data_IF_232255695723
#
_entry.id   IF_232255695723
#
_cell.length_a   1.000
_cell.length_b   1.000
_cell.length_c   1.000
_cell.angle_alpha   90.00
_cell.angle_beta   90.00
_cell.angle_gamma   90.00
#
_symmetry.space_group_name_H-M   'P 1'
#
loop_
_entity.id
_entity.type
_entity.pdbx_description
1 polymer ?
#
# COMPACT_ATOMS: atom_id res chain seq x y z
N UNK A 1 -54.29 1.89 1.21
CA UNK A 1 -53.90 0.81 1.67
C UNK A 1 -52.51 0.48 1.41
N UNK A 2 -51.48 1.76 2.40
CA UNK A 2 -50.32 1.29 2.58
C UNK A 2 -49.91 1.41 3.85
N UNK A 3 -50.38 2.00 4.76
CA UNK A 3 -50.50 2.32 6.18
C UNK A 3 -50.94 1.76 7.47
N UNK A 4 -51.30 0.27 7.12
CA UNK A 4 -51.93 -0.58 8.09
C UNK A 4 -51.17 -2.02 8.79
N UNK A 5 -49.97 -2.36 7.51
CA UNK A 5 -48.85 -3.53 7.25
C UNK A 5 -47.69 -2.77 8.38
N UNK A 6 -47.71 -1.99 8.86
CA UNK A 6 -46.18 -1.67 9.57
C UNK A 6 -46.55 -1.43 10.72
N UNK A 7 -47.52 -1.90 11.82
CA UNK A 7 -48.26 -1.96 12.92
C UNK A 7 -48.04 -3.09 13.53
N UNK A 8 -47.87 -4.27 13.52
CA UNK A 8 -48.15 -5.29 13.48
C UNK A 8 -46.64 -6.21 13.57
N UNK A 9 -45.66 -5.54 13.08
CA UNK A 9 -44.44 -6.19 13.36
C UNK A 9 -43.39 -5.62 14.19
N UNK A 10 -43.80 -4.47 15.44
CA UNK A 10 -43.14 -3.76 15.85
C UNK A 10 -43.23 -4.15 17.53
N UNK A 11 -44.29 -5.24 18.03
CA UNK A 11 -44.97 -5.73 19.37
C UNK A 11 -44.42 -7.20 19.19
N UNK A 12 -43.78 -7.83 19.70
CA UNK A 12 -43.32 -8.88 20.14
C UNK A 12 -42.14 -8.97 21.03
N UNK A 13 -42.39 -7.92 21.96
CA UNK A 13 -41.49 -7.97 22.93
C UNK A 13 -42.03 -9.82 23.57
N UNK A 14 -41.29 -10.31 23.65
CA UNK A 14 -40.83 -11.72 24.48
C UNK A 14 -40.17 -11.44 25.74
N UNK A 15 -41.09 -10.67 26.53
CA UNK A 15 -41.07 -10.66 28.17
C UNK A 15 -40.41 -11.71 28.68
N UNK A 16 -39.45 -11.70 28.81
CA UNK A 16 -38.14 -13.28 29.53
C UNK A 16 -39.22 -13.54 30.78
N UNK A 17 -39.57 -14.30 30.96
CA UNK A 17 -40.46 -14.72 32.79
C UNK A 17 -39.79 -15.83 33.13
N UNK A 18 -38.66 -14.54 34.04
CA UNK A 18 -38.11 -16.19 35.03
C UNK A 18 -38.65 -16.57 36.08
N UNK A 19 -38.74 -17.75 35.62
CA UNK A 19 -39.35 -19.00 36.58
C UNK A 19 -38.08 -19.50 37.88
N UNK A 20 -38.10 -19.42 38.80
CA UNK A 20 -37.22 -19.34 40.04
C UNK A 20 -37.67 -21.36 40.31
N UNK A 21 -38.45 -22.00 40.07
CA UNK A 21 -38.65 -23.40 39.72
C UNK A 21 -37.51 -24.25 39.26
N UNK A 22 -37.16 -23.67 38.12
CA UNK A 22 -36.65 -24.30 36.58
C UNK A 22 -35.40 -23.49 36.82
N UNK A 23 -34.10 -24.32 37.21
CA UNK A 23 -33.13 -23.74 37.33
C UNK A 23 -32.39 -23.76 36.84
N UNK A 24 -31.30 -22.67 36.32
CA UNK A 24 -30.42 -22.37 35.09
C UNK A 24 -29.70 -23.43 35.13
N UNK A 25 -29.85 -24.20 33.34
CA UNK A 25 -28.93 -25.11 33.14
C UNK A 25 -27.68 -24.28 32.39
N UNK A 26 -26.38 -24.07 33.79
CA UNK A 26 -25.29 -23.73 33.25
C UNK A 26 -24.63 -24.63 32.59
N UNK A 27 -24.38 -24.71 31.07
CA UNK A 27 -22.94 -25.29 31.17
C UNK A 27 -21.93 -24.94 31.60
N UNK A 28 -20.95 -26.19 32.35
CA UNK A 28 -19.99 -25.08 33.23
C UNK A 28 -18.55 -24.95 32.53
N UNK A 29 -18.44 -23.77 32.76
CA UNK A 29 -17.21 -23.17 32.34
C UNK A 29 -15.94 -23.91 33.24
N UNK A 30 -14.93 -24.52 33.33
CA UNK A 30 -14.06 -25.58 34.19
C UNK A 30 -13.11 -24.17 34.69
N UNK A 31 -13.35 -23.59 35.84
CA UNK A 31 -12.24 -22.93 36.58
C UNK A 31 -11.03 -23.58 37.27
N UNK A 32 -10.28 -23.83 36.52
CA UNK A 32 -8.98 -24.57 37.60
C UNK A 32 -8.13 -23.06 38.25
N UNK A 33 -8.04 -23.89 39.22
CA UNK A 33 -7.49 -23.22 40.11
C UNK A 33 -6.34 -22.22 40.44
N UNK A 34 -6.90 -20.70 40.15
CA UNK A 34 -5.28 -19.99 40.93
C UNK A 34 -5.00 -20.10 42.26
N UNK A 35 -3.99 -20.62 42.27
CA UNK A 35 -2.77 -20.38 43.64
C UNK A 35 -2.08 -19.86 43.51
N UNK A 36 -1.70 -18.55 43.10
CA UNK A 36 -0.40 -18.00 43.52
C UNK A 36 -0.58 -16.21 44.62
N UNK A 37 0.39 -16.47 45.10
CA UNK A 37 0.47 -15.28 46.36
C UNK A 37 0.35 -14.05 45.45
N UNK A 38 -0.10 -12.88 46.45
CA UNK A 38 -0.12 -11.62 46.27
C UNK A 38 1.05 -11.03 46.38
N UNK A 39 0.99 -10.01 45.38
CA UNK A 39 2.47 -8.77 45.75
C UNK A 39 3.71 -9.04 45.46
N UNK A 40 4.50 -8.45 44.19
CA UNK A 40 6.01 -8.22 43.92
C UNK A 40 5.87 -7.43 42.13
N UNK A 41 6.38 -6.86 41.89
CA UNK A 41 6.54 -6.13 40.75
C UNK A 41 7.78 -7.08 40.28
N UNK A 42 7.46 -8.15 39.09
CA UNK A 42 8.38 -8.73 38.47
C UNK A 42 8.18 -8.39 36.89
N UNK A 43 9.42 -7.48 35.89
CA UNK A 43 9.24 -7.31 34.99
C UNK A 43 9.69 -8.58 34.17
N UNK A 44 8.76 -9.66 34.18
CA UNK A 44 9.39 -10.73 33.03
C UNK A 44 7.78 -11.04 32.63
N UNK A 45 8.09 -9.89 31.51
CA UNK A 45 6.90 -10.29 30.38
C UNK A 45 7.64 -11.45 29.65
N UNK A 46 6.85 -12.78 29.88
CA UNK A 46 7.25 -14.02 29.10
C UNK A 46 6.71 -13.88 27.90
N UNK A 47 7.79 -14.07 27.02
CA UNK A 47 7.47 -14.11 25.42
C UNK A 47 6.07 -14.78 24.42
N UNK A 48 5.48 -15.62 25.99
CA UNK A 48 3.96 -15.56 25.66
C UNK A 48 3.04 -14.60 26.08
N UNK A 49 3.11 -13.20 26.42
CA UNK A 49 1.90 -12.29 26.36
C UNK A 49 1.95 -11.39 25.31
N UNK A 50 3.12 -11.36 24.74
CA UNK A 50 3.22 -10.39 23.70
C UNK A 50 2.43 -10.85 22.07
N UNK A 51 1.74 -9.68 21.67
CA UNK A 51 0.84 -9.84 20.54
C UNK A 51 1.48 -10.50 19.33
N UNK A 52 1.28 -11.03 18.08
CA UNK A 52 1.62 -11.13 17.05
C UNK A 52 1.63 -9.67 16.34
N UNK A 53 1.74 -9.14 15.27
CA UNK A 53 1.94 -8.11 14.41
C UNK A 53 0.70 -8.41 13.11
N UNK A 54 -0.30 -7.41 13.41
CA UNK A 54 -1.83 -7.07 12.82
C UNK A 54 -2.03 -6.39 11.42
N UNK A 55 -2.42 -7.03 10.59
CA UNK A 55 -2.04 -6.66 9.59
C UNK A 55 -3.57 -5.87 8.60
N UNK A 56 -3.21 -4.74 8.49
CA UNK A 56 -4.83 -4.01 7.72
C UNK A 56 -4.81 -3.24 6.41
N UNK A 57 -5.43 -4.31 5.64
CA UNK A 57 -5.43 -3.32 4.22
C UNK A 57 -6.25 -2.45 4.36
N UNK A 58 -6.31 -0.84 4.61
CA UNK A 58 -7.32 -0.06 4.68
C UNK A 58 -7.64 0.45 3.30
N UNK A 59 -9.10 0.96 2.65
CA UNK A 59 -9.62 1.28 1.55
C UNK A 59 -10.59 2.13 1.93
N UNK A 60 -10.59 3.19 0.81
CA UNK A 60 -11.07 4.80 1.24
C UNK A 60 -11.93 5.57 -0.23
N UNK A 61 -12.57 6.03 0.14
CA UNK A 61 -13.28 7.09 -1.14
C UNK A 61 -12.43 7.91 -1.34
N UNK A 62 -12.40 8.73 -2.20
CA UNK A 62 -11.48 9.53 -2.73
C UNK A 62 -11.47 11.11 -2.16
N UNK A 63 -12.75 11.36 -1.56
CA UNK A 63 -12.81 12.15 -0.85
C UNK A 63 -13.03 11.66 0.80
N UNK A 64 -12.88 10.84 1.21
CA UNK A 64 -12.31 10.03 2.79
C UNK A 64 -11.16 9.75 2.94
N UNK A 65 -10.43 10.35 4.15
CA UNK A 65 -9.04 9.89 4.75
C UNK A 65 -9.29 8.81 5.31
N UNK A 66 -8.44 8.02 6.03
CA UNK A 66 -8.34 6.30 6.00
C UNK A 66 -8.55 6.48 7.82
N UNK A 67 -9.03 8.03 8.26
CA UNK A 67 -9.73 7.97 9.53
C UNK A 67 -8.70 7.52 10.75
N UNK A 68 -7.12 7.68 10.68
CA UNK A 68 -6.37 8.19 11.92
C UNK A 68 -5.09 8.77 11.55
N UNK A 69 -4.60 9.35 12.64
CA UNK A 69 -3.29 10.30 12.53
C UNK A 69 -2.67 9.49 13.22
N UNK A 70 -1.06 10.37 12.32
CA UNK A 70 0.33 9.29 12.69
C UNK A 70 0.98 9.93 13.48
N UNK A 71 1.75 10.13 14.74
CA UNK A 71 1.85 10.61 15.39
C UNK A 71 3.12 10.13 16.09
N UNK A 72 4.34 11.02 16.25
CA UNK A 72 6.08 10.83 16.64
C UNK A 72 5.53 11.98 18.04
N UNK A 73 5.87 10.83 19.41
CA UNK A 73 5.57 11.55 20.36
C UNK A 73 6.92 11.40 21.55
N UNK A 74 7.15 12.74 21.59
CA UNK A 74 8.19 13.23 22.29
C UNK A 74 8.49 12.37 23.54
N UNK A 75 9.57 11.02 23.65
CA UNK A 75 10.35 9.95 24.55
C UNK A 75 9.78 8.46 24.27
N UNK A 76 8.71 8.81 23.31
CA UNK A 76 8.25 7.30 22.34
C UNK A 76 9.01 7.03 21.35
N UNK A 77 9.55 5.49 21.33
CA UNK A 77 9.97 5.01 19.92
C UNK A 77 9.04 4.63 18.89
N UNK A 78 9.35 5.15 17.57
CA UNK A 78 8.83 4.83 16.32
C UNK A 78 7.43 5.27 16.35
N UNK A 79 6.19 5.10 15.22
CA UNK A 79 5.29 6.22 14.66
C UNK A 79 3.87 5.48 15.30
N UNK A 80 3.17 6.53 16.33
CA UNK A 80 1.78 5.78 16.79
C UNK A 80 0.41 6.22 16.10
N UNK A 81 -0.31 4.94 16.01
CA UNK A 81 -1.68 5.19 15.59
C UNK A 81 -1.89 6.29 16.81
N UNK A 82 -3.04 7.22 16.27
CA UNK A 82 -3.82 7.79 17.05
C UNK A 82 -5.00 8.47 16.81
N UNK A 83 -5.75 9.22 17.07
CA UNK A 83 -7.19 9.98 16.95
C UNK A 83 -8.10 9.03 15.67
N UNK A 84 -7.97 7.54 15.95
CA UNK A 84 -8.71 7.06 15.36
C UNK A 84 -10.42 7.16 15.15
N UNK A 85 -10.72 7.56 14.16
CA UNK A 85 -12.06 7.59 14.11
C UNK A 85 -13.11 7.21 14.25
N UNK A 86 -14.18 7.58 15.25
CA UNK A 86 -15.30 6.69 15.49
C UNK A 86 -16.09 6.27 14.01
N UNK A 87 -16.27 5.10 13.81
CA UNK A 87 -16.61 4.74 12.42
C UNK A 87 -15.96 4.89 10.90
N UNK A 88 -14.93 5.62 11.14
CA UNK A 88 -13.81 5.72 10.39
C UNK A 88 -13.38 4.43 9.24
N UNK A 89 -12.35 4.39 8.40
CA UNK A 89 -12.12 3.49 7.56
C UNK A 89 -11.14 2.33 8.45
N UNK A 90 -10.04 3.14 9.50
CA UNK A 90 -9.12 2.30 9.93
C UNK A 90 -10.13 1.71 11.52
N UNK A 91 -10.91 2.25 11.99
CA UNK A 91 -11.41 1.73 13.59
C UNK A 91 -12.60 0.04 13.00
N UNK A 92 -13.38 0.86 11.71
CA UNK A 92 -14.16 -0.59 11.14
C UNK A 92 -12.87 -1.72 10.57
N UNK A 93 -11.72 -1.79 10.18
CA UNK A 93 -10.82 -2.96 10.39
C UNK A 93 -10.38 -3.07 11.66
N UNK A 94 -10.27 -2.36 12.37
CA UNK A 94 -9.95 -3.03 13.86
C UNK A 94 -8.31 -2.36 14.33
N UNK A 95 -8.61 -1.24 13.33
CA UNK A 95 -6.76 -0.60 13.95
C UNK A 95 -7.31 0.46 15.62
N UNK A 96 -6.07 0.97 16.30
CA UNK A 96 -6.76 0.72 17.94
C UNK A 96 -5.66 2.35 17.82
N UNK A 97 -6.34 2.92 18.98
CA UNK A 97 -5.44 4.30 19.63
C UNK A 97 -4.57 3.42 20.16
N UNK A 98 -2.55 3.39 20.22
CA UNK A 98 -1.50 3.34 20.58
C UNK A 98 -0.99 2.29 20.10
N UNK A 99 -1.52 1.92 18.71
CA UNK A 99 -0.99 0.60 17.61
C UNK A 99 0.16 1.13 17.47
N UNK A 100 1.00 0.79 17.41
CA UNK A 100 2.16 1.06 16.50
C UNK A 100 3.08 0.68 15.24
N UNK A 101 2.77 1.40 14.15
CA UNK A 101 3.36 1.70 12.77
C UNK A 101 4.29 0.92 12.20
N UNK A 102 4.57 -0.69 12.13
CA UNK A 102 5.92 -1.66 11.62
C UNK A 102 6.36 -1.63 10.45
N UNK A 103 4.96 -1.36 9.62
CA UNK A 103 5.23 -1.38 7.77
C UNK A 103 4.04 -0.63 7.19
N UNK A 104 4.81 -0.16 5.95
CA UNK A 104 4.26 0.09 5.18
C UNK A 104 3.72 -0.13 3.67
N UNK A 105 2.84 -0.78 2.97
CA UNK A 105 2.87 -2.10 2.24
C UNK A 105 4.07 -2.63 2.35
N UNK A 106 4.65 -3.43 3.07
CA UNK A 106 5.37 -4.43 3.26
C UNK A 106 6.88 -3.62 3.27
N UNK A 107 7.12 -2.05 3.36
CA UNK A 107 8.49 -1.72 4.02
C UNK A 107 8.50 -1.66 5.76
N UNK A 108 9.14 -1.77 5.88
CA UNK A 108 9.70 -1.67 7.38
C UNK A 108 9.82 -0.09 7.57
N UNK A 109 9.09 0.58 8.46
CA UNK A 109 9.27 1.96 8.94
C UNK A 109 9.67 2.16 10.17
N UNK A 110 9.79 1.20 11.30
CA UNK A 110 9.70 1.67 12.45
C UNK A 110 11.15 2.51 12.74
N UNK A 111 12.36 2.78 11.85
CA UNK A 111 13.39 3.47 12.12
C UNK A 111 13.32 4.72 10.90
N UNK A 112 12.46 4.50 10.35
CA UNK A 112 12.30 6.02 9.53
C UNK A 112 12.03 7.17 9.66
N UNK A 113 11.99 8.10 9.13
CA UNK A 113 11.94 9.60 9.50
C UNK A 113 10.22 9.53 9.30
N UNK A 114 9.69 10.35 10.60
CA UNK A 114 7.96 10.35 10.61
C UNK A 114 7.43 10.81 9.26
N UNK A 115 8.21 11.96 8.66
CA UNK A 115 7.29 12.45 7.31
C UNK A 115 7.87 11.38 6.24
N UNK A 116 8.61 11.05 6.10
CA UNK A 116 8.91 9.48 5.02
C UNK A 116 7.69 8.58 5.10
N UNK A 117 7.24 7.94 6.37
CA UNK A 117 6.04 7.16 6.69
C UNK A 117 5.04 7.91 6.27
N UNK A 118 4.95 8.92 6.61
CA UNK A 118 3.41 9.79 6.21
C UNK A 118 3.21 10.11 4.28
N UNK A 119 4.65 10.16 3.89
CA UNK A 119 4.67 10.52 2.19
C UNK A 119 4.30 9.04 1.68
N UNK A 120 5.10 7.74 2.53
CA UNK A 120 4.74 6.42 2.23
C UNK A 120 3.42 5.90 2.59
N UNK A 121 2.33 6.45 2.95
CA UNK A 121 0.78 6.39 3.29
C UNK A 121 0.03 7.41 2.42
N UNK A 122 0.12 8.13 1.98
CA UNK A 122 0.21 9.23 0.83
C UNK A 122 0.22 8.72 -0.13
N UNK A 123 1.23 8.40 -0.66
CA UNK A 123 1.39 7.76 -1.95
C UNK A 123 1.16 6.23 -2.52
N UNK A 124 0.08 5.54 -1.79
CA UNK A 124 -0.49 4.59 -1.68
C UNK A 124 -2.06 4.75 -1.72
N UNK A 125 -2.31 6.37 -2.17
CA UNK A 125 -3.76 6.58 -2.36
C UNK A 125 -4.54 6.29 -1.62
N UNK A 126 -5.77 5.34 -2.70
CA UNK A 126 -6.83 4.50 -1.70
C UNK A 126 -6.68 3.61 -1.63
N UNK A 127 -5.72 3.03 -1.10
CA UNK A 127 -5.64 1.46 -0.27
C UNK A 127 -4.52 1.76 0.19
N UNK A 128 -3.83 1.10 1.66
CA UNK A 128 -2.59 1.11 2.04
C UNK A 128 -2.92 -0.69 3.04
N UNK A 129 -1.72 -1.15 2.99
CA UNK A 129 -1.52 -2.33 3.80
C UNK A 129 -0.78 -1.94 5.15
N UNK A 130 -0.90 -2.34 6.46
CA UNK A 130 -0.47 -1.38 7.80
C UNK A 130 0.09 -2.83 7.97
N UNK A 131 0.99 -3.08 8.75
CA UNK A 131 1.27 -3.66 9.50
C UNK A 131 1.70 -3.12 11.11
N UNK A 132 1.19 -3.19 12.24
CA UNK A 132 1.12 -2.49 13.24
C UNK A 132 1.19 -4.09 14.62
N UNK A 133 1.73 -3.27 15.79
CA UNK A 133 1.99 -4.09 16.65
C UNK A 133 1.27 -3.03 18.18
N UNK A 134 0.41 -3.85 18.76
CA UNK A 134 -0.10 -3.05 20.17
C UNK A 134 1.15 -2.66 21.06
N UNK A 135 0.67 -1.12 21.47
CA UNK A 135 1.28 -0.36 22.28
C UNK A 135 2.27 -0.67 23.49
N UNK A 136 1.80 -2.10 24.06
CA UNK A 136 2.63 -2.89 25.43
C UNK A 136 3.28 -3.97 24.84
N UNK A 137 2.89 -4.53 24.05
CA UNK A 137 4.10 -5.25 23.21
C UNK A 137 5.20 -4.55 22.39
N UNK A 138 5.34 -3.56 21.87
CA UNK A 138 5.98 -2.55 21.08
C UNK A 138 7.02 -2.56 22.49
N UNK A 139 6.46 -1.25 23.53
CA UNK A 139 7.63 -0.86 24.17
C UNK A 139 8.41 -2.65 25.33
N UNK A 140 7.59 -3.48 25.34
CA UNK A 140 7.72 -5.04 25.77
C UNK A 140 9.00 -5.18 24.82
N UNK A 141 8.79 -5.26 23.28
CA UNK A 141 10.00 -5.66 22.74
C UNK A 141 10.91 -4.70 22.46
N UNK A 142 10.69 -3.60 22.44
CA UNK A 142 12.21 -2.47 22.60
C UNK A 142 12.99 -2.56 23.79
N UNK A 143 12.23 -2.32 24.81
CA UNK A 143 13.05 -3.26 26.05
C UNK A 143 13.91 -4.04 25.97
N UNK A 144 13.39 -5.28 25.53
CA UNK A 144 14.13 -6.58 25.60
C UNK A 144 15.33 -6.15 24.44
N UNK A 145 15.18 -5.24 23.69
CA UNK A 145 16.70 -5.12 22.36
C UNK A 145 16.10 -6.18 21.36
N UNK A 146 14.84 -6.75 21.17
CA UNK A 146 14.47 -7.22 20.33
C UNK A 146 14.54 -6.38 18.80
N UNK A 147 15.07 -7.57 17.60
CA UNK A 147 14.35 -6.80 16.10
C UNK A 147 13.38 -6.94 15.89
N UNK A 148 12.41 -5.89 15.65
CA UNK A 148 10.72 -5.81 15.16
C UNK A 148 10.51 -6.48 13.93
N UNK A 149 11.86 -6.43 13.07
CA UNK A 149 11.66 -6.85 11.71
C UNK A 149 11.58 -7.88 11.43
N UNK A 150 12.58 -8.91 12.55
CA UNK A 150 12.10 -10.34 12.62
C UNK A 150 11.15 -10.60 13.25
N UNK A 151 10.25 -9.70 13.57
CA UNK A 151 8.71 -10.34 14.24
C UNK A 151 7.76 -10.38 12.76
N UNK A 152 8.11 -9.76 11.71
CA UNK A 152 7.42 -9.46 10.27
C UNK A 152 8.00 -10.81 9.71
N UNK A 153 6.53 -11.68 8.80
CA UNK A 153 7.29 -12.16 7.35
C UNK A 153 8.14 -11.90 6.42
N UNK A 154 9.36 -12.44 6.34
CA UNK A 154 9.98 -12.19 4.87
C UNK A 154 9.51 -12.06 3.62
N UNK A 155 9.56 -10.63 3.34
CA UNK A 155 8.91 -10.15 1.85
C UNK A 155 7.60 -11.30 1.17
N UNK A 156 6.48 -10.19 1.98
CA UNK A 156 5.29 -10.89 1.38
C UNK A 156 4.51 -10.27 0.34
N UNK A 157 5.00 -9.38 -0.30
CA UNK A 157 4.40 -8.53 -1.31
C UNK A 157 4.32 -9.22 -2.68
N UNK A 158 3.26 -9.20 -3.14
CA UNK A 158 3.02 -9.68 -4.80
C UNK A 158 4.22 -8.83 -5.50
N UNK A 159 4.25 -9.27 -6.87
CA UNK A 159 4.82 -8.41 -8.21
C UNK A 159 4.06 -8.68 -8.75
N UNK A 160 4.64 -6.76 -9.77
CA UNK A 160 4.15 -6.46 -10.59
C UNK A 160 5.15 -6.62 -11.57
N UNK A 161 4.83 -6.89 -12.70
CA UNK A 161 5.68 -7.18 -13.93
C UNK A 161 5.45 -6.86 -14.91
N UNK A 162 6.40 -6.10 -15.86
CA UNK A 162 5.66 -5.53 -16.99
C UNK A 162 6.45 -6.23 -18.10
N UNK A 163 5.68 -7.03 -19.32
CA UNK A 163 6.37 -7.88 -19.77
C UNK A 163 6.63 -7.32 -21.11
N UNK A 164 7.33 -7.11 -22.02
CA UNK A 164 7.35 -7.14 -23.70
C UNK A 164 7.80 -8.57 -24.89
N UNK A 165 6.58 -8.55 -25.08
CA UNK A 165 6.84 -9.99 -26.29
C UNK A 165 7.91 -10.40 -26.91
N UNK A 166 8.62 -10.98 -27.02
CA UNK A 166 9.77 -11.46 -27.78
C UNK A 166 8.83 -12.07 -28.77
N UNK A 167 9.70 -12.36 -30.43
CA UNK A 167 9.37 -13.41 -31.67
C UNK A 167 8.68 -14.89 -31.12
N UNK A 168 8.94 -15.45 -29.66
CA UNK A 168 8.36 -16.49 -29.45
C UNK A 168 7.55 -16.08 -28.08
N UNK A 169 6.87 -14.76 -28.37
CA UNK A 169 5.34 -14.48 -27.27
C UNK A 169 6.26 -14.16 -26.15
N UNK A 170 5.24 -14.24 -24.96
CA UNK A 170 5.86 -12.99 -23.45
C UNK A 170 6.49 -13.89 -22.40
N UNK A 171 7.31 -15.41 -22.91
CA UNK A 171 7.68 -16.28 -22.41
C UNK A 171 7.65 -17.08 -21.04
N UNK A 172 5.85 -16.87 -20.86
CA UNK A 172 5.28 -17.61 -20.08
C UNK A 172 3.97 -18.80 -20.45
N UNK A 173 3.70 -19.50 -20.15
CA UNK A 173 2.33 -20.03 -20.25
C UNK A 173 1.73 -20.09 -19.26
N UNK A 174 0.38 -20.34 -18.81
CA UNK A 174 -0.64 -20.74 -18.20
C UNK A 174 -1.46 -22.15 -17.66
N UNK A 175 -1.34 -22.60 -16.25
CA UNK A 175 -2.10 -23.92 -16.17
C UNK A 175 -3.17 -23.44 -15.33
N UNK A 176 -4.03 -24.34 -15.00
CA UNK A 176 -5.48 -23.81 -14.87
C UNK A 176 -6.06 -25.38 -14.18
N UNK A 177 -6.21 -25.82 -13.22
CA UNK A 177 -7.05 -26.77 -12.48
C UNK A 177 -8.60 -26.83 -13.58
N UNK A 178 -8.53 -28.00 -13.90
CA UNK A 178 -9.85 -28.51 -14.59
C UNK A 178 -10.84 -27.99 -13.71
N UNK A 179 -12.05 -27.66 -14.71
CA UNK A 179 -13.25 -26.71 -14.11
C UNK A 179 -13.19 -25.30 -13.23
N UNK A 180 -12.34 -25.10 -13.15
CA UNK A 180 -12.05 -23.79 -11.80
C UNK A 180 -11.80 -22.43 -13.15
N UNK A 181 -12.16 -22.02 -12.39
CA UNK A 181 -12.24 -20.08 -13.05
C UNK A 181 -11.40 -19.53 -11.78
N UNK A 182 -10.44 -18.56 -12.78
CA UNK A 182 -9.60 -17.06 -11.70
C UNK A 182 -8.69 -17.88 -11.23
N UNK A 183 -7.68 -19.69 -10.81
CA UNK A 183 -6.95 -20.06 -10.81
C UNK A 183 -6.07 -20.38 -11.75
N UNK A 184 -5.09 -19.39 -12.17
CA UNK A 184 -4.21 -19.47 -12.71
C UNK A 184 -2.45 -19.44 -12.55
N UNK A 185 -1.81 -20.63 -12.86
CA UNK A 185 -0.55 -20.30 -12.33
C UNK A 185 0.18 -20.37 -13.56
N UNK A 186 1.68 -19.73 -13.36
CA UNK A 186 2.17 -19.52 -14.68
C UNK A 186 3.64 -20.19 -14.44
N UNK A 187 4.11 -21.16 -15.87
CA UNK A 187 5.39 -21.62 -16.01
C UNK A 187 6.00 -20.26 -16.78
N UNK A 188 7.17 -20.35 -16.22
CA UNK A 188 8.13 -19.25 -16.91
C UNK A 188 9.04 -20.00 -17.41
N UNK A 189 9.67 -19.34 -18.67
CA UNK A 189 10.63 -19.88 -19.55
C UNK A 189 11.56 -19.30 -19.11
N UNK A 190 13.01 -20.04 -19.10
CA UNK A 190 14.13 -19.50 -18.56
C UNK A 190 14.47 -18.68 -19.93
N UNK A 191 15.31 -17.68 -19.42
CA UNK A 191 15.72 -16.57 -20.48
C UNK A 191 14.58 -15.81 -21.04
N UNK A 192 13.43 -16.14 -20.89
CA UNK A 192 12.62 -15.86 -21.19
C UNK A 192 12.00 -14.15 -21.26
N UNK A 193 11.23 -13.47 -22.16
CA UNK A 193 10.53 -12.08 -21.44
C UNK A 193 9.93 -12.14 -20.15
N UNK A 194 9.20 -12.86 -19.77
CA UNK A 194 8.72 -13.17 -18.04
C UNK A 194 9.98 -13.26 -17.25
N UNK A 195 10.34 -13.77 -17.43
CA UNK A 195 11.45 -14.19 -16.35
C UNK A 195 12.48 -12.72 -16.07
N UNK A 196 12.87 -12.18 -17.04
CA UNK A 196 13.96 -10.89 -17.12
C UNK A 196 12.94 -9.74 -16.67
N UNK A 197 11.52 -9.86 -16.67
CA UNK A 197 11.20 -9.09 -15.93
C UNK A 197 10.02 -9.20 -14.58
N UNK A 198 10.89 -10.57 -14.25
CA UNK A 198 10.86 -10.46 -12.69
C UNK A 198 9.85 -11.56 -11.90
N UNK A 199 8.96 -12.18 -13.13
CA UNK A 199 7.93 -13.00 -13.20
C UNK A 199 8.34 -14.43 -12.20
N UNK A 200 8.11 -14.77 -10.84
CA UNK A 200 8.75 -15.54 -10.66
C UNK A 200 8.16 -17.08 -10.83
N UNK A 201 8.51 -18.17 -10.94
CA UNK A 201 8.54 -19.47 -11.44
C UNK A 201 7.31 -19.94 -10.44
N UNK A 202 6.42 -20.33 -11.71
CA UNK A 202 4.99 -21.21 -9.87
C UNK A 202 4.61 -20.08 -9.54
N UNK A 203 4.71 -18.68 -10.37
CA UNK A 203 4.00 -17.50 -9.34
C UNK A 203 2.09 -18.07 -9.51
N UNK A 204 1.18 -17.19 -9.00
CA UNK A 204 -0.46 -17.25 -9.34
C UNK A 204 -0.07 -16.09 -10.03
N UNK A 205 -1.24 -15.74 -11.02
CA UNK A 205 -1.57 -14.79 -11.63
C UNK A 205 -3.03 -14.39 -11.28
N UNK A 206 -3.03 -12.79 -10.80
CA UNK A 206 -4.04 -12.51 -9.91
C UNK A 206 -4.60 -11.04 -10.70
N UNK A 207 -4.03 -10.45 -11.82
CA UNK A 207 -4.31 -9.64 -12.42
C UNK A 207 -3.43 -9.23 -13.85
N UNK A 208 -4.09 -9.51 -14.58
CA UNK A 208 -3.78 -8.66 -16.49
C UNK A 208 -4.04 -7.32 -16.40
N UNK A 209 -3.13 -6.70 -17.06
CA UNK A 209 -3.61 -4.66 -16.96
C UNK A 209 -4.36 -4.40 -16.19
N UNK A 210 -3.97 -4.72 -15.10
CA UNK A 210 -5.01 -4.05 -13.80
C UNK A 210 -6.59 -5.14 -13.55
N UNK A 211 -7.00 -5.82 -14.40
CA UNK A 211 -8.24 -6.69 -14.28
C UNK A 211 -7.91 -7.83 -13.79
N UNK A 212 -8.58 -7.81 -12.70
CA UNK A 212 -8.93 -9.14 -11.74
C UNK A 212 -9.07 -10.38 -12.65
N UNK A 213 -8.44 -11.40 -12.69
CA UNK A 213 -9.05 -12.61 -12.92
C UNK A 213 -9.43 -13.66 -12.27
N UNK A 214 -9.82 -13.48 -11.19
CA UNK A 214 -10.89 -14.54 -10.44
C UNK A 214 -11.86 -14.77 -10.47
N UNK A 215 -12.91 -14.27 -12.03
CA UNK A 215 -13.63 -14.43 -12.47
C UNK A 215 -13.75 -14.88 -13.85
N UNK A 216 -12.64 -15.01 -14.57
CA UNK A 216 -12.32 -15.57 -15.74
C UNK A 216 -11.87 -16.90 -16.47
N UNK A 217 -12.65 -17.11 -17.59
CA UNK A 217 -12.14 -18.46 -17.61
C UNK A 217 -10.55 -18.63 -18.66
N UNK A 218 -10.03 -20.08 -18.66
CA UNK A 218 -8.67 -20.01 -19.68
C UNK A 218 -9.05 -19.43 -20.88
N UNK A 219 -10.41 -19.50 -21.69
CA UNK A 219 -10.51 -19.25 -23.07
C UNK A 219 -10.60 -17.45 -22.79
N UNK A 220 -11.52 -16.94 -21.86
CA UNK A 220 -11.19 -15.12 -21.47
C UNK A 220 -9.68 -14.42 -21.62
N UNK A 221 -9.01 -15.23 -20.47
CA UNK A 221 -7.43 -15.14 -20.35
C UNK A 221 -6.94 -14.96 -21.43
N UNK A 222 -7.02 -16.37 -22.49
CA UNK A 222 -6.22 -16.38 -23.54
C UNK A 222 -6.74 -15.04 -24.68
N UNK A 223 -7.92 -14.88 -24.81
CA UNK A 223 -8.66 -14.19 -25.48
C UNK A 223 -7.81 -12.31 -25.32
N UNK A 224 -7.80 -12.28 -23.51
CA UNK A 224 -6.95 -10.69 -22.94
C UNK A 224 -5.42 -10.71 -23.30
N UNK A 225 -5.07 -12.08 -23.18
CA UNK A 225 -3.46 -11.54 -23.82
C UNK A 225 -3.97 -11.44 -25.43
N UNK A 226 -4.34 -11.73 -26.39
CA UNK A 226 -3.87 -11.67 -27.95
C UNK A 226 -4.44 -10.51 -28.01
N UNK A 227 -5.09 -10.13 -27.29
CA UNK A 227 -6.04 -8.47 -27.62
C UNK A 227 -4.71 -7.29 -26.58
N UNK A 228 -4.26 -7.98 -25.86
CA UNK A 228 -3.05 -6.65 -25.51
C UNK A 228 -2.08 -6.73 -26.12
N UNK A 229 -1.38 -7.31 -27.48
CA UNK A 229 -0.91 -6.60 -28.19
C UNK A 229 0.61 -7.36 -28.05
N UNK A 230 1.47 -6.35 -28.18
CA UNK A 230 3.04 -6.42 -27.48
C UNK A 230 3.17 -6.34 -25.90
N UNK A 231 2.57 -5.80 -25.14
CA UNK A 231 2.90 -5.87 -23.21
C UNK A 231 2.00 -6.29 -23.11
N UNK A 232 2.06 -6.61 -21.76
CA UNK A 232 1.48 -7.28 -21.07
C UNK A 232 1.80 -6.75 -18.98
N UNK A 233 0.76 -5.95 -18.22
CA UNK A 233 1.28 -5.97 -17.07
C UNK A 233 0.65 -7.00 -16.04
N UNK A 234 1.36 -8.03 -15.43
CA UNK A 234 0.56 -8.64 -14.43
C UNK A 234 0.74 -8.46 -13.19
N UNK A 235 0.09 -8.87 -12.42
CA UNK A 235 0.02 -8.85 -10.77
C UNK A 235 0.22 -10.49 -10.36
N UNK A 236 1.34 -10.92 -9.83
CA UNK A 236 1.35 -12.11 -9.34
C UNK A 236 1.50 -11.94 -8.38
N UNK A 237 1.69 -13.24 -7.29
CA UNK A 237 2.34 -13.76 -5.84
C UNK A 237 2.94 -15.52 -5.84
N UNK A 238 3.89 -15.46 -5.16
CA UNK A 238 4.23 -17.18 -5.02
C UNK A 238 3.41 -17.42 -4.11
N UNK A 239 3.28 -18.93 -3.84
CA UNK A 239 2.33 -19.34 -3.17
C UNK A 239 2.72 -19.18 -1.83
N UNK A 240 3.70 -18.21 -1.10
CA UNK A 240 3.78 -18.27 0.58
C UNK A 240 3.24 -16.71 0.54
N UNK A 241 3.29 -16.31 -0.54
CA UNK A 241 2.68 -14.95 -0.64
C UNK A 241 1.34 -14.98 -0.56
N UNK A 242 0.77 -15.64 -1.54
CA UNK A 242 -0.69 -16.30 -1.55
C UNK A 242 -1.27 -16.57 -0.50
N UNK A 243 -0.49 -17.27 0.29
CA UNK A 243 -1.48 -17.99 1.21
C UNK A 243 -1.15 -17.19 2.65
N UNK A 244 -0.13 -16.38 2.46
CA UNK A 244 0.05 -15.40 3.64
C UNK A 244 -1.29 -14.02 3.96
N UNK A 245 -1.97 -13.83 2.56
CA UNK A 245 -3.36 -13.20 2.50
C UNK A 245 -4.17 -13.96 2.33
N UNK A 246 -4.25 -14.90 2.11
CA UNK A 246 -5.52 -16.34 2.16
C UNK A 246 -5.43 -16.33 3.75
N UNK A 247 -4.44 -16.69 4.42
CA UNK A 247 -4.93 -16.90 5.80
C UNK A 247 -5.24 -16.02 6.67
N UNK A 248 -5.20 -14.81 5.96
CA UNK A 248 -5.74 -13.30 6.77
C UNK A 248 -6.43 -13.04 6.27
N UNK A 249 -7.01 -13.58 5.39
CA UNK A 249 -8.28 -12.72 4.99
C UNK A 249 -7.90 -11.55 4.23
N UNK A 250 -6.91 -11.00 3.98
CA UNK A 250 -6.36 -9.55 2.76
C UNK A 250 -6.57 -10.22 1.29
N UNK A 251 -7.03 -9.25 0.60
CA UNK A 251 -6.82 -8.97 -0.88
C UNK A 251 -5.64 -8.46 -1.41
N UNK A 252 -4.72 -9.31 -1.83
CA UNK A 252 -3.91 -8.62 -2.87
C UNK A 252 -3.96 -7.58 -3.90
N UNK A 253 -3.46 -6.58 -3.81
CA UNK A 253 -3.85 -5.28 -4.44
C UNK A 253 -2.39 -4.96 -5.29
N UNK A 254 -2.08 -4.27 -6.70
CA UNK A 254 -0.93 -3.74 -7.13
C UNK A 254 -0.32 -2.71 -6.08
N UNK A 255 -1.04 -1.95 -5.54
CA UNK A 255 -0.25 -1.12 -4.48
C UNK A 255 0.64 -1.75 -3.68
N UNK A 256 -0.10 -3.07 -3.31
CA UNK A 256 1.01 -3.51 -2.48
C UNK A 256 2.24 -4.42 -2.33
N UNK A 257 2.35 -4.12 -3.96
CA UNK A 257 2.97 -4.87 -4.96
C UNK A 257 4.91 -4.31 -4.82
N UNK A 258 5.43 -5.07 -5.48
CA UNK A 258 6.95 -4.55 -5.31
C UNK A 258 6.89 -4.26 -6.86
N UNK A 259 7.21 -3.09 -6.92
CA UNK A 259 7.49 -2.22 -8.12
C UNK A 259 8.93 -2.29 -8.76
N UNK A 260 10.07 -2.86 -8.54
CA UNK A 260 11.08 -2.88 -8.66
C UNK A 260 11.11 -2.97 -10.03
N UNK A 261 10.32 -4.36 -10.29
CA UNK A 261 10.17 -4.60 -11.84
C UNK A 261 9.94 -3.68 -12.87
N UNK A 262 9.18 -2.98 -12.71
CA UNK A 262 8.31 -1.59 -13.61
C UNK A 262 9.46 -0.94 -14.19
N UNK A 263 9.34 -0.71 -15.83
CA UNK A 263 10.39 -0.63 -17.14
C UNK A 263 10.63 1.21 -16.42
N UNK A 264 9.81 2.00 -15.68
CA UNK A 264 9.26 3.43 -15.82
C UNK A 264 10.29 3.59 -14.16
N UNK A 265 10.81 4.50 -14.10
CA UNK A 265 11.11 5.01 -12.14
C UNK A 265 11.37 6.21 -12.57
N UNK A 266 10.36 7.23 -10.93
CA UNK A 266 10.86 8.31 -10.87
C UNK A 266 12.40 8.82 -11.06
N UNK A 267 12.62 10.04 -11.22
CA UNK A 267 14.02 10.77 -11.31
C UNK A 267 14.02 11.36 -10.46
N UNK A 268 14.76 11.54 -9.50
CA UNK A 268 14.75 12.90 -8.45
C UNK A 268 16.06 13.86 -8.85
N UNK A 269 15.75 15.12 -9.24
CA UNK A 269 16.76 15.89 -9.44
C UNK A 269 16.87 17.59 -8.24
N UNK A 270 18.23 17.57 -8.50
CA UNK A 270 18.62 18.36 -7.60
C UNK A 270 19.20 19.51 -8.42
N UNK A 271 19.18 20.65 -7.97
CA UNK A 271 19.66 21.87 -8.48
C UNK A 271 19.47 22.99 -7.70
N UNK A 272 20.50 23.45 -7.69
CA UNK A 272 20.81 24.70 -7.03
C UNK A 272 20.69 25.95 -8.24
N UNK A 273 19.88 27.12 -7.81
CA UNK A 273 19.38 28.42 -9.24
C UNK A 273 20.93 29.19 -8.95
N UNK A 274 20.56 29.09 -10.18
CA UNK A 274 22.09 29.71 -10.76
C UNK A 274 21.27 31.89 -10.99
N UNK A 275 22.33 32.30 -11.36
CA UNK A 275 21.72 33.81 -11.58
C UNK A 275 20.53 34.03 -12.68
N UNK A 276 20.41 33.22 -13.66
CA UNK A 276 19.33 33.35 -14.07
C UNK A 276 18.31 32.35 -14.00
N UNK A 277 18.07 31.84 -12.60
CA UNK A 277 17.14 30.92 -12.19
C UNK A 277 17.78 29.58 -12.50
N UNK A 278 16.68 28.94 -12.49
CA UNK A 278 16.43 27.40 -12.34
C UNK A 278 16.63 26.81 -14.17
N UNK A 279 15.81 27.72 -14.79
CA UNK A 279 15.93 27.45 -16.60
C UNK A 279 14.45 26.54 -16.92
N UNK A 280 13.49 26.58 -16.51
CA UNK A 280 12.87 25.75 -16.80
C UNK A 280 11.03 26.78 -16.69
N UNK A 281 9.95 26.23 -16.90
CA UNK A 281 8.86 27.16 -17.13
C UNK A 281 7.94 25.81 -16.03
N UNK A 282 6.87 26.13 -15.14
CA UNK A 282 6.29 25.10 -14.96
C UNK A 282 4.40 25.48 -15.63
N UNK A 283 4.00 24.33 -16.21
CA UNK A 283 2.58 24.77 -16.99
C UNK A 283 1.54 23.45 -16.39
N UNK A 284 0.79 24.52 -15.60
CA UNK A 284 -1.07 23.04 -15.53
C UNK A 284 -1.29 22.71 -16.58
N UNK A 285 -1.50 21.77 -16.96
CA UNK A 285 -2.21 20.78 -17.58
C UNK A 285 -3.00 19.71 -17.71
N UNK A 286 -3.88 19.15 -18.38
CA UNK A 286 -4.81 18.19 -17.86
C UNK A 286 -4.34 16.89 -18.19
N UNK A 287 -4.31 15.95 -16.60
CA UNK A 287 -3.72 14.62 -16.84
C UNK A 287 -5.43 13.25 -17.98
N UNK A 288 -4.70 12.58 -18.59
CA UNK A 288 -6.06 11.60 -18.90
C UNK A 288 -6.61 11.14 -17.67
N UNK A 289 -5.94 10.66 -16.81
CA UNK A 289 -6.68 10.99 -15.74
C UNK A 289 -8.30 11.65 -14.99
N UNK A 290 -8.64 12.66 -15.86
CA UNK A 290 -8.74 14.20 -15.31
C UNK A 290 -9.24 14.91 -14.59
N UNK A 291 -7.68 14.92 -14.08
CA UNK A 291 -6.97 15.64 -12.56
C UNK A 291 -6.24 16.36 -13.63
N UNK A 292 -5.90 17.76 -13.32
CA UNK A 292 -4.83 18.60 -13.31
C UNK A 292 -3.45 18.63 -13.06
N UNK A 293 -2.28 18.27 -13.52
CA UNK A 293 -0.78 18.47 -13.22
C UNK A 293 0.08 19.29 -13.67
N UNK A 294 1.43 19.37 -12.67
CA UNK A 294 2.41 20.26 -13.31
C UNK A 294 2.98 19.75 -13.83
N UNK A 295 3.64 20.33 -15.03
CA UNK A 295 4.45 19.35 -16.39
C UNK A 295 5.74 21.16 -16.36
N UNK A 296 7.08 20.09 -16.85
CA UNK A 296 8.05 20.84 -16.67
C UNK A 296 8.34 21.41 -18.37
N UNK A 297 8.06 22.53 -18.86
CA UNK A 297 8.12 23.01 -19.83
C UNK A 297 9.40 24.13 -20.17
N UNK A 298 9.70 23.93 -21.60
CA UNK A 298 10.55 25.58 -21.67
C UNK A 298 11.99 25.07 -21.29
N UNK A 299 12.84 23.83 -21.33
CA UNK A 299 13.82 23.40 -20.16
C UNK A 299 15.28 24.45 -20.89
N UNK A 300 15.82 25.55 -20.35
CA UNK A 300 16.90 26.28 -20.85
C UNK A 300 18.01 24.99 -21.16
N UNK A 301 18.52 25.85 -22.37
CA UNK A 301 20.06 25.22 -22.85
C UNK A 301 21.25 25.72 -21.78
N UNK A 302 21.83 24.36 -20.66
CA UNK A 302 22.97 24.42 -19.86
C UNK A 302 22.55 25.36 -18.84
N UNK A 303 21.42 25.49 -18.19
CA UNK A 303 21.05 25.79 -17.08
C UNK A 303 20.62 25.02 -16.17
N UNK A 304 20.52 25.14 -14.79
CA UNK A 304 20.24 24.10 -13.90
C UNK A 304 19.38 23.35 -13.56
N UNK A 305 18.34 23.27 -14.26
CA UNK A 305 16.95 22.10 -14.67
C UNK A 305 17.85 21.08 -15.73
N UNK A 306 18.40 21.32 -17.03
CA UNK A 306 18.98 20.86 -17.85
C UNK A 306 20.32 19.80 -17.28
N UNK A 307 21.11 20.52 -16.31
CA UNK A 307 22.47 19.91 -16.13
C UNK A 307 21.35 18.81 -15.15
N UNK A 308 20.60 19.16 -14.31
CA UNK A 308 19.86 18.08 -13.09
C UNK A 308 19.41 16.83 -13.95
N UNK A 309 19.16 16.86 -15.68
CA UNK A 309 18.37 15.86 -16.09
C UNK A 309 17.04 16.20 -16.76
N UNK A 310 16.42 17.33 -16.17
CA UNK A 310 15.20 17.49 -16.73
C UNK A 310 15.03 17.49 -18.12
N UNK A 311 13.72 17.29 -18.63
CA UNK A 311 13.54 17.32 -19.83
C UNK A 311 11.82 17.71 -19.89
N UNK A 312 11.80 18.25 -21.33
CA UNK A 312 10.92 19.15 -21.32
C UNK A 312 9.16 17.76 -21.76
N UNK A 313 7.96 18.35 -20.97
CA UNK A 313 7.15 17.30 -20.80
C UNK A 313 7.10 16.16 -19.43
N UNK A 314 8.58 16.21 -18.49
CA UNK A 314 8.30 15.74 -17.72
C UNK A 314 7.35 15.81 -16.39
N UNK A 315 6.45 15.36 -15.73
CA UNK A 315 5.42 15.64 -14.67
C UNK A 315 6.45 15.59 -13.74
N UNK A 316 5.54 16.42 -12.83
CA UNK A 316 5.85 17.12 -11.46
C UNK A 316 5.40 16.05 -10.49
N UNK A 317 6.19 15.47 -9.86
CA UNK A 317 5.23 14.34 -8.60
C UNK A 317 5.39 14.71 -7.32
N UNK A 318 6.41 15.44 -6.83
CA UNK A 318 6.95 15.63 -5.60
C UNK A 318 7.83 17.06 -5.42
N UNK A 319 8.31 17.84 -4.33
CA UNK A 319 9.23 18.86 -4.55
C UNK A 319 9.28 19.05 -3.09
N UNK A 320 10.68 19.09 -2.94
CA UNK A 320 11.48 18.85 -1.64
C UNK A 320 11.35 17.62 -1.02
N UNK A 321 10.36 16.46 -1.03
CA UNK A 321 10.22 15.17 -0.78
C UNK A 321 8.73 14.80 -0.62
N UNK A 322 8.16 16.49 -0.60
CA UNK A 322 6.72 16.68 -0.58
C UNK A 322 6.32 16.21 -1.70
N UNK A 323 5.02 15.26 -2.08
CA UNK A 323 4.40 15.31 -2.95
C UNK A 323 3.25 16.22 -3.22
N UNK A 324 2.94 16.81 -4.72
CA UNK A 324 2.65 17.62 -5.13
C UNK A 324 0.75 17.60 -5.77
N UNK A 325 0.56 16.02 -5.30
CA UNK A 325 -0.46 15.29 -5.76
C UNK A 325 -1.65 16.27 -4.93
N UNK A 326 -2.68 16.59 -5.77
CA UNK A 326 -3.86 17.48 -5.10
C UNK A 326 -3.74 18.68 -4.44
N UNK A 327 -2.66 19.52 -5.31
CA UNK A 327 -1.96 20.96 -5.15
C UNK A 327 -2.56 21.55 -6.19
N UNK A 328 -2.91 22.71 -6.15
CA UNK A 328 -3.16 23.66 -7.20
C UNK A 328 -1.89 24.60 -7.84
N UNK A 329 -1.48 24.98 -9.01
CA UNK A 329 -0.42 25.63 -9.43
C UNK A 329 0.47 26.69 -8.29
N UNK A 330 -0.30 27.89 -7.72
CA UNK A 330 0.43 28.09 -6.98
C UNK A 330 0.94 27.80 -5.85
N UNK A 331 0.12 27.00 -5.47
CA UNK A 331 0.77 26.59 -4.22
C UNK A 331 1.88 25.26 -4.52
N UNK A 332 1.94 24.59 -5.28
CA UNK A 332 2.69 24.08 -5.86
C UNK A 332 4.40 24.72 -6.60
N UNK A 333 4.16 26.41 -6.87
CA UNK A 333 5.35 27.05 -6.76
C UNK A 333 5.95 27.51 -5.87
N UNK A 334 4.65 27.92 -4.65
CA UNK A 334 4.99 28.45 -3.55
C UNK A 334 6.11 27.51 -2.51
N UNK A 335 5.83 25.70 -3.01
CA UNK A 335 6.90 25.10 -2.49
C UNK A 335 8.40 24.95 -3.23
N UNK A 336 8.12 25.15 -4.79
CA UNK A 336 9.56 24.97 -5.50
C UNK A 336 10.40 26.40 -4.87
N UNK A 337 9.56 27.69 -4.48
CA UNK A 337 10.34 28.79 -3.83
C UNK A 337 11.34 28.82 -2.17
N UNK A 338 10.14 27.92 -1.93
CA UNK A 338 10.46 27.50 -0.25
C UNK A 338 11.89 27.80 0.23
N UNK A 339 12.66 26.91 -0.55
CA UNK A 339 14.24 27.04 -0.27
C UNK A 339 14.76 28.17 -1.62
N UNK A 340 15.30 29.42 -0.95
CA UNK A 340 15.77 30.56 -2.38
C UNK A 340 16.53 30.03 -3.04
N UNK A 341 17.70 29.11 -2.61
CA UNK A 341 18.94 28.87 -3.41
C UNK A 341 18.72 27.15 -4.03
N UNK A 342 18.42 26.48 -3.44
CA UNK A 342 17.72 25.37 -3.89
C UNK A 342 16.59 24.20 -4.37
N UNK A 343 16.42 23.46 -4.95
CA UNK A 343 15.44 22.58 -4.80
C UNK A 343 15.54 20.96 -5.43
N UNK A 344 14.70 19.74 -4.86
CA UNK A 344 15.00 18.83 -5.31
C UNK A 344 13.57 18.46 -5.73
N UNK A 345 13.48 17.96 -6.88
CA UNK A 345 12.31 17.68 -7.53
C UNK A 345 11.99 16.26 -7.90
N UNK A 346 10.95 15.50 -7.65
CA UNK A 346 10.68 14.20 -8.04
C UNK A 346 9.74 14.13 -9.74
N UNK A 347 10.96 13.60 -10.63
CA UNK A 347 10.22 13.96 -11.98
C UNK A 347 9.62 12.79 -12.56
N UNK A 348 8.53 12.18 -13.46
CA UNK A 348 8.49 10.93 -14.61
C UNK A 348 8.18 11.87 -15.55
N UNK A 349 8.88 10.75 -16.92
CA UNK A 349 8.78 11.38 -18.08
C UNK A 349 7.09 11.41 -18.87
N UNK A 350 6.84 11.25 -19.88
CA UNK A 350 5.67 11.53 -20.29
C UNK A 350 4.90 9.58 -20.78
N UNK A 351 6.08 8.79 -21.28
CA UNK A 351 5.50 7.69 -21.29
C UNK A 351 5.44 6.78 -19.80
N UNK A 352 6.74 7.28 -18.75
CA UNK A 352 6.40 6.52 -17.66
C UNK A 352 4.83 7.22 -17.10
N UNK A 353 4.67 8.42 -16.97
CA UNK A 353 3.27 9.09 -16.93
C UNK A 353 2.46 7.88 -17.09
N UNK A 354 1.70 7.98 -18.25
CA UNK A 354 1.17 6.81 -19.26
C UNK A 354 0.52 5.50 -18.86
N UNK A 355 2.08 5.09 -18.89
CA UNK A 355 2.23 3.49 -18.29
C UNK A 355 1.40 3.63 -16.39
N UNK A 356 2.06 4.52 -15.83
CA UNK A 356 0.89 4.62 -14.26
C UNK A 356 0.18 4.85 -14.35
N UNK A 357 -0.50 5.82 -14.89
CA UNK A 357 -2.24 5.80 -14.85
C UNK A 357 -2.81 4.55 -15.75
N UNK A 358 -2.50 4.11 -16.96
CA UNK A 358 -2.83 3.19 -17.23
C UNK A 358 -3.11 2.15 -16.57
N UNK A 359 -2.27 1.42 -15.48
CA UNK A 359 -2.21 0.29 -14.44
C UNK A 359 -3.33 0.93 -12.96
N UNK A 360 -3.28 2.03 -13.26
CA UNK A 360 -4.08 2.96 -11.56
C UNK A 360 -2.79 2.96 -10.76
N UNK A 361 -1.70 3.33 -11.19
CA UNK A 361 -0.84 3.50 -10.14
C UNK A 361 -0.05 4.66 -10.12
N UNK A 362 -0.43 5.23 -8.81
CA UNK A 362 0.37 6.24 -8.55
C UNK A 362 2.04 6.15 -8.41
N UNK A 363 3.24 6.77 -9.85
CA UNK A 363 4.95 6.43 -9.40
C UNK A 363 5.44 6.77 -8.65
N UNK A 364 4.80 7.80 -7.95
CA UNK A 364 5.32 7.54 -6.23
C UNK A 364 5.43 6.72 -5.41
N UNK A 365 5.03 5.60 -5.90
CA UNK A 365 5.07 3.46 -4.93
C UNK A 365 6.49 3.14 -5.24
N UNK A 366 6.87 3.39 -6.70
CA UNK A 366 7.92 3.27 -6.62
C UNK A 366 9.26 3.62 -6.24
N UNK A 367 8.89 4.99 -5.64
CA UNK A 367 10.42 5.64 -5.50
C UNK A 367 10.66 4.84 -4.14
N UNK A 368 11.67 4.70 -3.74
CA UNK A 368 12.36 4.63 -2.82
C UNK A 368 13.70 5.15 -2.83
N UNK A 369 13.28 6.54 -1.95
CA UNK A 369 14.75 6.92 -1.99
C UNK A 369 15.88 5.98 -1.41
N UNK A 370 17.12 6.41 -2.40
CA UNK A 370 18.37 5.89 -2.23
C UNK A 370 18.49 6.67 -0.70
N UNK A 371 18.72 5.90 0.66
CA UNK A 371 19.48 6.40 1.64
C UNK A 371 20.66 6.81 0.96
N UNK A 372 21.61 7.62 1.05
CA UNK A 372 22.55 8.46 0.90
C UNK A 372 23.51 7.41 1.84
N UNK A 373 23.91 6.56 1.50
CA UNK A 373 25.15 5.67 2.12
C UNK A 373 25.87 6.18 2.98
#
# INVERSE_FOLDING_TARGET
>A
DACKEIRDLLLHDKKFEFNPKDGIDNPALSLAEDTGPPHGLSFHADAKDMEEPRFYLLSKGSAETFGFSLHEELGCRGHIIRQVELGGVAQRRGLQDGDRLLQVNGHFVDHMEHHRVVQKIKASGNQVLLAVLDGDSYEAAKALGRDLSQMLPADIRPRLCHITRDKNGFGFSVSCPEGMKGTFQLSVRQDGPAEKAGVPQGSWLLELNGDSVRSISHTQLTRKLKQSGSKVTLLVASSAVEEFYRLRGLRVTAVTADTSWLPFKARELHMVKGPAGYGFLLKEDDCRSGATGQFLWDVDAGLPAEQAGMKEGDRLLAVNGESIEGLDHQQTVLRIRANDDQVTMLVIDPAGDEFYHSIGLSPLLSFEDSDPA
#
